data_IF_223231695615
#
_entry.id   IF_223231695615
#
_cell.length_a   1.000
_cell.length_b   1.000
_cell.length_c   1.000
_cell.angle_alpha   90.00
_cell.angle_beta   90.00
_cell.angle_gamma   90.00
#
_symmetry.space_group_name_H-M   'P 1'
#
loop_
_entity.id
_entity.type
_entity.pdbx_description
1 polymer ?
#
# COMPACT_ATOMS: atom_id res chain seq x y z
N UNK A 1 2.41 10.01 17.48
CA UNK A 1 2.72 10.28 16.10
C UNK A 1 3.51 8.86 15.27
N UNK A 2 4.59 8.45 16.27
CA UNK A 2 4.56 7.13 15.30
C UNK A 2 3.84 6.11 15.27
N UNK A 3 2.83 5.56 16.21
CA UNK A 3 1.85 4.92 16.01
C UNK A 3 1.00 4.67 14.84
N UNK A 4 0.65 6.18 14.45
CA UNK A 4 -0.28 7.00 13.39
C UNK A 4 0.92 6.16 11.96
N UNK A 5 2.01 6.53 11.64
CA UNK A 5 2.95 6.39 10.98
C UNK A 5 3.04 4.65 10.64
N UNK A 6 3.63 4.03 12.02
CA UNK A 6 3.17 2.48 12.15
C UNK A 6 2.12 2.00 11.42
N UNK A 7 0.87 2.24 11.75
CA UNK A 7 0.04 1.90 11.52
C UNK A 7 -0.85 2.10 10.25
N UNK A 8 -0.19 2.82 9.33
CA UNK A 8 -0.14 3.67 7.90
C UNK A 8 0.65 2.41 6.98
N UNK A 9 1.64 2.22 7.88
CA UNK A 9 2.64 1.21 7.11
C UNK A 9 2.17 -0.17 6.86
N UNK A 10 1.46 -0.69 8.39
CA UNK A 10 0.81 -1.80 8.14
C UNK A 10 0.13 -2.06 7.17
N UNK A 11 -0.89 -1.13 7.07
CA UNK A 11 -2.10 -1.24 6.33
C UNK A 11 -1.51 -0.91 4.79
N UNK A 12 -0.53 -0.71 4.69
CA UNK A 12 -0.26 -0.08 3.32
C UNK A 12 0.14 -1.90 2.50
N UNK A 13 1.26 -2.60 4.04
CA UNK A 13 2.05 -3.96 3.96
C UNK A 13 1.09 -4.67 3.34
N UNK A 14 0.04 -4.72 4.40
CA UNK A 14 -1.29 -6.17 4.81
C UNK A 14 -1.53 -5.80 3.02
N UNK A 15 -1.78 -4.44 2.05
CA UNK A 15 -2.48 -4.20 0.73
C UNK A 15 -1.71 -5.00 -0.26
N UNK A 16 -0.18 -4.95 -0.03
CA UNK A 16 0.62 -5.00 -1.14
C UNK A 16 0.51 -7.13 -0.68
N UNK A 17 0.87 -7.52 0.27
CA UNK A 17 0.40 -8.93 0.79
C UNK A 17 -0.91 -9.39 0.19
N UNK A 18 -1.70 -8.74 -0.33
CA UNK A 18 -2.63 -9.33 -0.64
C UNK A 18 -2.98 -9.18 -2.56
N UNK A 19 -2.33 -8.31 -2.84
CA UNK A 19 -2.38 -7.88 -4.22
C UNK A 19 -1.40 -9.12 -4.69
N UNK A 20 -0.19 -8.92 -4.29
CA UNK A 20 0.76 -10.21 -4.54
C UNK A 20 0.35 -11.77 -4.17
N UNK A 21 -0.47 -11.96 -3.36
CA UNK A 21 -1.18 -13.50 -3.36
C UNK A 21 -2.33 -13.56 -4.67
N UNK A 22 -2.61 -12.37 -4.95
CA UNK A 22 -3.85 -12.32 -5.88
C UNK A 22 -3.25 -12.72 -7.53
N UNK A 23 -2.13 -12.04 -7.54
CA UNK A 23 -1.24 -11.91 -9.08
C UNK A 23 -0.74 -13.43 -8.89
N UNK A 24 -0.24 -13.85 -7.86
CA UNK A 24 0.19 -15.25 -7.63
C UNK A 24 -0.89 -16.28 -8.18
N UNK A 25 -1.93 -15.95 -7.76
CA UNK A 25 -3.07 -16.86 -8.21
C UNK A 25 -3.49 -16.84 -9.45
N UNK A 26 -3.42 -15.61 -10.17
CA UNK A 26 -3.34 -15.40 -11.68
C UNK A 26 -2.17 -16.04 -12.57
N UNK A 27 -1.02 -16.27 -11.76
CA UNK A 27 0.25 -16.45 -12.64
C UNK A 27 0.08 -18.20 -12.56
N UNK A 28 -0.01 -19.23 -11.00
CA UNK A 28 -0.63 -20.27 -11.36
C UNK A 28 -1.86 -20.74 -12.15
N UNK A 29 -2.19 -19.36 -13.17
CA UNK A 29 -3.87 -20.22 -13.82
C UNK A 29 -5.13 -20.62 -13.11
N UNK A 30 -5.19 -19.90 -11.85
CA UNK A 30 -6.54 -20.16 -11.35
C UNK A 30 -7.73 -19.35 -11.84
N UNK A 31 -8.95 -20.18 -11.79
CA UNK A 31 -9.65 -18.74 -12.22
C UNK A 31 -10.09 -17.85 -11.08
N UNK A 32 -10.18 -16.42 -11.89
CA UNK A 32 -10.04 -15.15 -11.48
C UNK A 32 -11.68 -15.17 -11.55
N UNK A 33 -12.42 -14.42 -10.34
CA UNK A 33 -13.41 -13.71 -10.15
C UNK A 33 -13.39 -12.32 -10.68
N UNK A 34 -14.20 -11.78 -11.75
CA UNK A 34 -13.91 -10.93 -12.25
C UNK A 34 -14.36 -9.46 -11.15
N UNK A 35 -15.03 -9.85 -9.87
CA UNK A 35 -15.21 -9.34 -8.71
C UNK A 35 -13.60 -8.66 -7.95
N UNK A 36 -13.03 -9.83 -8.19
CA UNK A 36 -11.79 -9.91 -6.84
C UNK A 36 -10.90 -9.21 -8.23
N UNK A 37 -10.87 -9.33 -8.97
CA UNK A 37 -10.07 -8.69 -10.41
C UNK A 37 -10.02 -7.16 -10.24
N UNK A 38 -11.43 -6.68 -10.23
CA UNK A 38 -11.77 -5.29 -9.97
C UNK A 38 -11.13 -4.65 -8.92
N UNK A 39 -11.39 -5.29 -7.87
CA UNK A 39 -10.70 -5.15 -6.22
C UNK A 39 -9.10 -4.89 -6.26
N UNK A 40 -8.72 -6.08 -6.84
CA UNK A 40 -7.29 -6.03 -6.70
C UNK A 40 -6.82 -4.72 -7.92
N UNK A 41 -7.19 -4.36 -8.81
CA UNK A 41 -6.69 -3.39 -9.48
C UNK A 41 -6.53 -2.25 -9.49
N UNK A 42 -7.92 -2.29 -8.13
CA UNK A 42 -8.13 -0.70 -7.86
C UNK A 42 -7.42 -0.52 -5.98
N UNK A 43 -7.18 -1.74 -5.62
CA UNK A 43 -5.86 -1.66 -4.42
C UNK A 43 -4.76 -1.08 -4.80
N UNK A 44 -4.33 -2.02 -5.84
CA UNK A 44 -2.87 -1.11 -6.76
C UNK A 44 -3.14 0.18 -7.20
N UNK A 45 -4.39 0.81 -7.28
CA UNK A 45 -3.98 2.17 -7.73
C UNK A 45 -4.10 2.95 -6.17
N UNK A 46 -4.80 2.63 -5.55
CA UNK A 46 -4.67 3.27 -3.71
C UNK A 46 -3.81 3.38 -3.32
N UNK A 47 -2.67 1.98 -3.26
CA UNK A 47 -1.30 1.70 -2.60
C UNK A 47 -0.57 2.81 -3.41
N UNK A 48 -0.37 3.26 -4.42
CA UNK A 48 0.13 4.15 -5.48
C UNK A 48 -0.05 5.77 -4.40
N UNK A 49 -1.21 5.99 -4.46
CA UNK A 49 -1.68 7.19 -3.11
C UNK A 49 -1.03 7.42 -1.97
N UNK A 50 -1.39 6.25 -1.19
CA UNK A 50 -0.62 5.61 0.16
C UNK A 50 0.51 6.00 0.01
N UNK A 51 1.29 5.38 -1.15
CA UNK A 51 2.59 5.70 -1.02
C UNK A 51 3.34 7.13 -1.02
N UNK A 52 2.71 7.75 -1.80
CA UNK A 52 2.40 8.92 -1.62
C UNK A 52 2.58 10.56 -1.02
N UNK A 53 1.41 9.53 -0.33
CA UNK A 53 1.21 10.25 1.42
C UNK A 53 1.79 10.40 2.55
N UNK A 54 2.48 8.93 2.18
CA UNK A 54 3.57 8.42 3.32
C UNK A 54 5.11 9.41 3.30
N UNK A 55 5.93 9.29 1.77
CA UNK A 55 6.61 9.95 1.32
C UNK A 55 6.30 11.41 1.81
N UNK A 56 5.28 12.22 1.56
CA UNK A 56 5.08 14.00 2.16
C UNK A 56 5.15 13.81 3.67
N UNK A 57 5.27 12.75 4.48
CA UNK A 57 4.86 13.13 5.52
C UNK A 57 6.94 12.71 6.21
N UNK A 58 6.70 11.68 6.08
CA UNK A 58 8.59 11.54 6.04
C UNK A 58 9.09 12.78 5.95
N UNK A 59 9.08 12.97 4.25
CA UNK A 59 10.03 14.47 4.30
C UNK A 59 9.17 15.74 5.19
N UNK A 60 8.71 15.68 5.56
CA UNK A 60 7.75 16.85 6.69
C UNK A 60 8.44 16.68 7.65
N UNK A 61 8.95 15.72 8.28
CA UNK A 61 9.54 14.53 9.58
C UNK A 61 10.99 15.11 9.35
N UNK A 62 11.66 14.66 8.05
CA UNK A 62 12.66 14.94 7.78
C UNK A 62 13.20 16.83 8.13
N UNK A 63 12.52 17.45 7.74
CA UNK A 63 12.52 19.05 7.49
C UNK A 63 12.36 19.41 8.96
N UNK A 64 11.50 19.11 9.76
CA UNK A 64 11.05 19.62 11.07
C UNK A 64 12.69 19.13 11.75
N UNK A 65 12.80 18.43 11.73
CA UNK A 65 14.38 17.14 12.34
C UNK A 65 15.82 18.35 11.97
N UNK A 66 15.78 18.76 10.98
CA UNK A 66 16.67 19.49 10.38
C UNK A 66 16.51 21.17 10.92
N UNK A 67 15.44 21.52 11.36
CA UNK A 67 15.35 22.88 12.13
C UNK A 67 15.75 22.83 13.46
N UNK A 68 15.34 21.70 14.41
CA UNK A 68 15.75 21.70 15.46
C UNK A 68 17.18 21.05 15.68
#
# INVERSE_FOLDING_TARGET
MADVLDSAIDQVTERVDEICGFLKQLDDGKPVDQAALKTAVHDCANLSQSMRSLKRVAARLEQKRAVE
#
